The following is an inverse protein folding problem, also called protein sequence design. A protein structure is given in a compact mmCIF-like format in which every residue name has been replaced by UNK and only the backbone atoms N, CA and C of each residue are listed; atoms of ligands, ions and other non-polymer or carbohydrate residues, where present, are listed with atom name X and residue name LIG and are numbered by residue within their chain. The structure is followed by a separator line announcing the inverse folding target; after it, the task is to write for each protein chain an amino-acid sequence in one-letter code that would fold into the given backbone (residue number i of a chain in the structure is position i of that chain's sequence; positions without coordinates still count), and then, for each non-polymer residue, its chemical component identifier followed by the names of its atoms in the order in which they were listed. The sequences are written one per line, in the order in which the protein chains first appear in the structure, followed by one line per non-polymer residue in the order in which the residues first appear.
data_IF_169781688035
#
_entry.id   IF_169781688035
#
_cell.length_a   1.000
_cell.length_b   1.000
_cell.length_c   1.000
_cell.angle_alpha   90.00
_cell.angle_beta   90.00
_cell.angle_gamma   90.00
#
_symmetry.space_group_name_H-M   'P 1'
#
loop_
_entity.id
_entity.type
_entity.pdbx_description
1 polymer ?
#
# COMPACT_ATOMS: atom_id res chain seq x y z
N UNK A 1 9.37 4.60 -12.37
CA UNK A 1 8.10 3.04 -11.61
C UNK A 1 6.97 3.52 -11.23
N UNK A 2 6.08 3.01 -10.72
CA UNK A 2 4.34 2.91 -10.31
C UNK A 2 4.87 2.87 -8.81
N UNK A 3 4.27 3.19 -7.58
CA UNK A 3 4.71 3.33 -6.33
C UNK A 3 3.40 3.09 -5.39
N UNK A 4 3.10 2.27 -5.32
CA UNK A 4 1.66 1.90 -4.17
C UNK A 4 2.44 2.00 -2.55
N UNK A 5 2.03 2.88 -1.96
CA UNK A 5 1.74 2.39 -0.40
C UNK A 5 0.25 1.93 0.19
N UNK A 6 0.61 0.85 0.55
CA UNK A 6 -0.58 -0.25 1.46
C UNK A 6 -0.27 -0.07 3.04
N UNK A 7 -0.96 0.31 3.89
CA UNK A 7 -1.11 0.93 5.08
C UNK A 7 -1.88 0.40 5.94
N UNK A 8 -2.09 0.36 7.25
CA UNK A 8 -2.29 0.08 8.41
C UNK A 8 -3.68 1.11 8.25
N UNK A 9 -4.71 1.04 8.45
CA UNK A 9 -5.85 1.84 8.37
C UNK A 9 -5.86 1.99 9.81
N UNK A 10 -5.77 1.63 10.82
CA UNK A 10 -5.80 1.68 12.51
C UNK A 10 -4.92 2.89 12.82
N UNK A 11 -3.62 3.15 12.15
CA UNK A 11 -2.69 3.86 12.09
C UNK A 11 -2.67 5.34 11.53
N UNK A 12 -3.30 4.89 10.19
CA UNK A 12 -3.40 6.05 9.29
C UNK A 12 -4.21 7.25 9.91
N UNK A 13 -4.22 7.97 9.76
CA UNK A 13 -5.31 9.56 9.72
C UNK A 13 -6.33 9.24 8.73
N UNK A 14 -7.76 9.72 9.26
CA UNK A 14 -8.81 9.94 8.28
C UNK A 14 -8.62 11.43 8.02
N UNK A 15 -7.72 11.95 8.78
CA UNK A 15 -8.03 13.36 8.38
C UNK A 15 -7.04 13.89 7.49
N UNK A 16 -7.38 14.52 6.65
CA UNK A 16 -6.04 14.85 5.41
C UNK A 16 -4.78 15.43 5.17
N UNK A 17 -4.55 16.06 6.49
CA UNK A 17 -3.92 17.16 6.98
C UNK A 17 -2.76 16.22 8.15
N UNK A 18 -3.10 15.33 8.87
CA UNK A 18 -2.83 14.76 9.56
C UNK A 18 -1.89 13.20 8.92
N UNK A 19 -3.02 12.68 8.10
CA UNK A 19 -2.30 11.57 7.03
C UNK A 19 -1.28 12.39 5.86
N UNK A 20 -1.26 13.46 5.36
CA UNK A 20 -0.27 13.81 5.04
C UNK A 20 1.13 14.03 5.45
N UNK A 21 1.02 14.43 7.10
CA UNK A 21 1.96 14.71 8.01
C UNK A 21 2.46 12.98 8.30
N UNK A 22 1.74 12.19 8.74
CA UNK A 22 1.94 10.77 8.74
C UNK A 22 2.85 10.05 7.67
N UNK A 23 2.24 10.39 6.38
CA UNK A 23 2.98 9.87 4.95
C UNK A 23 4.11 10.14 4.72
N UNK A 24 4.82 11.61 5.11
CA UNK A 24 5.75 12.18 4.92
C UNK A 24 6.72 11.51 5.85
N UNK A 25 6.61 10.88 6.92
CA UNK A 25 7.28 10.30 8.25
C UNK A 25 7.17 8.62 7.80
N UNK A 26 6.14 7.50 7.25
CA UNK A 26 6.06 6.73 6.63
C UNK A 26 7.03 6.69 5.64
N UNK A 27 6.81 7.43 4.12
CA UNK A 27 8.11 7.13 3.31
C UNK A 27 9.59 7.45 3.74
N UNK A 28 9.95 8.36 4.64
CA UNK A 28 10.91 8.47 5.26
C UNK A 28 11.84 6.99 5.89
N UNK A 29 10.46 6.69 6.73
CA UNK A 29 10.87 4.86 7.26
C UNK A 29 11.06 3.96 6.23
N UNK A 30 10.57 3.81 5.32
CA UNK A 30 11.20 3.24 4.19
C UNK A 30 12.61 3.16 3.30
N UNK A 31 13.13 4.85 3.66
CA UNK A 31 14.95 4.64 3.50
C UNK A 31 15.75 3.96 4.95
N UNK A 32 14.67 3.27 5.69
CA UNK A 32 15.59 2.27 6.63
C UNK A 32 15.39 0.96 6.59
N UNK A 33 16.54 0.30 6.92
CA UNK A 33 16.40 -1.26 6.87
C UNK A 33 14.71 -1.92 7.25
N UNK A 34 14.37 -2.74 5.93
CA UNK A 34 13.01 -3.19 5.95
C UNK A 34 13.15 -4.18 7.26
N UNK A 35 11.94 -4.57 7.64
CA UNK A 35 11.54 -5.42 8.84
C UNK A 35 10.70 -6.54 7.70
N UNK A 36 11.06 -7.86 8.17
CA UNK A 36 10.47 -9.17 7.58
C UNK A 36 8.55 -8.80 7.73
N UNK A 37 7.78 -9.20 6.62
CA UNK A 37 6.70 -9.49 6.60
C UNK A 37 5.55 -10.00 7.54
N UNK A 38 6.81 -10.78 8.51
CA UNK A 38 6.30 -11.54 9.57
C UNK A 38 5.67 -10.68 11.13
N UNK A 39 6.74 -9.55 10.90
CA UNK A 39 6.59 -8.22 11.67
C UNK A 39 5.78 -7.23 11.40
N UNK A 40 4.93 -7.42 10.42
CA UNK A 40 3.73 -6.51 10.06
C UNK A 40 2.62 -6.32 10.63
N UNK A 41 1.57 -5.79 10.80
CA UNK A 41 0.32 -6.16 11.23
C UNK A 41 -0.25 -7.33 10.47
N UNK A 42 -1.34 -7.99 11.00
CA UNK A 42 -2.20 -8.96 11.22
C UNK A 42 -2.63 -8.74 9.44
N UNK A 43 -3.07 -7.21 9.43
CA UNK A 43 -4.19 -7.17 7.78
C UNK A 43 -3.03 -6.77 6.95
N UNK A 44 -1.62 -6.29 7.24
CA UNK A 44 -0.68 -6.00 6.10
C UNK A 44 -0.01 -7.15 5.75
N UNK A 45 0.06 -8.28 6.66
CA UNK A 45 0.37 -9.29 5.76
C UNK A 45 -0.31 -10.29 5.40
N UNK A 46 -1.45 -10.72 5.86
CA UNK A 46 -3.20 -10.95 5.02
C UNK A 46 -2.56 -10.39 3.58
N UNK A 47 -2.51 -9.24 3.14
CA UNK A 47 -2.62 -8.41 1.83
C UNK A 47 -1.55 -8.86 1.39
N UNK A 48 -0.11 -8.92 2.12
CA UNK A 48 0.69 -9.27 1.00
C UNK A 48 0.87 -10.62 0.43
N UNK A 49 0.52 -11.70 1.42
CA UNK A 49 0.36 -12.96 0.93
C UNK A 49 -0.78 -13.61 -0.25
N UNK A 50 -1.52 -12.83 0.16
CA UNK A 50 -2.52 -12.41 -0.64
C UNK A 50 -2.49 -12.16 -2.25
N UNK A 51 -2.20 -10.84 -2.18
CA UNK A 51 -1.99 -10.33 -3.55
C UNK A 51 -0.39 -10.89 -4.31
N UNK A 52 0.68 -11.26 -3.75
CA UNK A 52 1.65 -11.93 -4.34
C UNK A 52 1.41 -13.25 -4.79
N UNK A 53 0.15 -13.77 -3.63
CA UNK A 53 -0.47 -15.31 -4.28
C UNK A 53 -1.38 -14.68 -5.67
N UNK A 54 -2.12 -14.08 -5.72
CA UNK A 54 -3.10 -14.05 -6.55
C UNK A 54 -2.49 -13.27 -8.03
N UNK A 55 -1.25 -12.14 -8.21
CA UNK A 55 -0.48 -11.59 -9.48
C UNK A 55 0.95 -12.19 -9.12
N UNK A 56 1.57 -12.81 -10.07
CA UNK A 56 2.79 -13.26 -9.99
C UNK A 56 3.66 -12.72 -10.27
N UNK A 57 3.30 -11.28 -10.95
CA UNK A 57 3.83 -9.87 -11.08
C UNK A 57 4.10 -8.68 -9.97
N UNK A 58 3.58 -9.42 -8.83
CA UNK A 58 3.45 -8.74 -7.72
C UNK A 58 4.41 -9.64 -6.50
N UNK A 59 4.76 -10.85 -7.10
CA UNK A 59 5.14 -11.65 -6.05
C UNK A 59 6.88 -10.79 -6.11
N UNK A 60 7.53 -10.73 -4.79
CA UNK A 60 8.59 -10.64 -4.30
C UNK A 60 9.81 -11.32 -5.51
N UNK A 61 9.81 -12.10 -5.74
CA UNK A 61 10.77 -12.97 -6.18
C UNK A 61 10.93 -12.53 -7.84
N UNK A 62 9.77 -12.03 -8.25
CA UNK A 62 9.96 -11.30 -9.65
C UNK A 62 10.72 -9.99 -9.72
N UNK A 63 11.51 -9.59 -11.24
CA UNK A 63 11.68 -8.59 -11.79
C UNK A 63 11.04 -7.10 -11.90
N UNK A 64 9.98 -7.42 -11.34
CA UNK A 64 8.56 -6.18 -11.81
C UNK A 64 8.18 -5.81 -10.35
N UNK A 65 8.49 -6.35 -9.65
CA UNK A 65 7.95 -5.25 -8.17
C UNK A 65 8.85 -5.36 -7.13
N UNK A 66 9.59 -4.49 -6.95
CA UNK A 66 10.45 -4.14 -5.63
C UNK A 66 9.34 -4.10 -4.40
N UNK A 67 10.00 -4.19 -3.21
CA UNK A 67 8.70 -3.90 -1.80
C UNK A 67 10.08 -3.79 -0.69
N UNK A 68 9.55 -2.40 -0.56
CA UNK A 68 10.51 -1.84 0.63
C UNK A 68 9.20 -1.75 1.85
N UNK A 69 9.57 -3.05 2.94
CA UNK A 69 8.72 -3.13 3.71
C UNK A 69 8.64 -2.83 5.61
N UNK A 70 7.54 -1.90 6.09
CA UNK A 70 7.82 -1.30 7.24
C UNK A 70 6.95 -2.03 8.38
N UNK A 71 6.72 -1.77 9.66
CA UNK A 71 5.65 -2.33 10.48
C UNK A 71 4.30 -2.23 9.92
N UNK A 72 3.52 -1.25 9.95
CA UNK A 72 2.86 -0.18 9.17
C UNK A 72 2.50 0.05 8.07
N UNK A 73 3.86 -0.04 7.04
CA UNK A 73 3.10 -0.09 5.66
C UNK A 73 4.23 -0.89 4.62
N UNK A 74 3.15 -0.77 3.65
CA UNK A 74 4.20 -1.75 2.39
C UNK A 74 3.99 -1.03 0.98
N UNK A 75 5.56 -0.07 0.79
CA UNK A 75 5.56 -0.10 -0.42
C UNK A 75 6.26 -0.54 -1.71
N UNK A 76 5.48 -0.90 -2.44
CA UNK A 76 5.35 -1.79 -3.51
C UNK A 76 5.95 -0.95 -5.14
N UNK A 77 6.93 -0.78 -5.56
CA UNK A 77 7.72 -0.07 -6.27
C UNK A 77 7.25 -1.33 -7.53
N UNK A 78 6.68 -0.69 -8.40
CA UNK A 78 6.05 -1.58 -9.89
C UNK A 78 6.61 -1.17 -10.56
N UNK A 79 6.76 -1.93 -11.98
CA UNK A 79 7.30 -2.16 -13.47
C UNK A 79 5.50 -0.95 -14.18
N UNK A 80 6.13 -0.18 -15.04
CA UNK A 80 5.13 1.12 -14.98
C UNK A 80 4.18 -0.15 -16.22
N UNK A 81 4.70 -0.72 -17.15
CA UNK A 81 3.66 -2.00 -18.18
C UNK A 81 2.78 -2.96 -17.20
N UNK A 82 3.35 -2.43 -15.94
CA UNK A 82 1.95 -3.84 -15.32
C UNK A 82 1.57 -2.88 -14.13
N UNK A 83 1.52 -1.33 -13.70
CA UNK A 83 0.82 -0.74 -12.64
C UNK A 83 -0.54 -0.45 -13.06
N UNK A 84 -1.33 -0.65 -13.76
CA UNK A 84 -3.01 -0.54 -13.76
C UNK A 84 -3.37 -1.90 -13.37
N UNK A 85 -2.84 -3.25 -13.94
CA UNK A 85 -3.48 -4.79 -13.53
C UNK A 85 -2.94 -4.54 -11.99
N UNK A 86 -1.43 -4.55 -11.69
CA UNK A 86 -0.88 -4.20 -10.31
C UNK A 86 -1.87 -3.77 -9.40
N UNK A 87 -2.41 -2.22 -10.28
CA UNK A 87 -3.19 -1.37 -8.65
C UNK A 87 -4.33 -2.22 -8.58
N UNK A 88 -5.06 -2.63 -9.67
CA UNK A 88 -6.42 -3.35 -10.00
C UNK A 88 -6.41 -4.44 -8.60
N UNK A 89 -5.30 -5.39 -8.94
CA UNK A 89 -5.02 -6.48 -7.50
C UNK A 89 -4.83 -6.21 -6.49
N UNK A 90 -4.14 -5.14 -6.31
CA UNK A 90 -3.79 -4.28 -4.68
C UNK A 90 -4.98 -4.26 -4.29
N UNK A 91 -5.53 -3.03 -5.13
CA UNK A 91 -6.45 -2.74 -4.31
C UNK A 91 -7.96 -3.43 -3.96
N UNK A 92 -8.50 -4.90 -4.98
CA UNK A 92 -9.11 -5.72 -4.27
C UNK A 92 -8.71 -6.12 -3.51
N UNK A 93 -7.70 -7.20 -3.26
CA UNK A 93 -6.94 -7.22 -2.20
C UNK A 93 -6.81 -6.51 -0.50
N UNK A 94 -6.76 -5.04 -0.93
CA UNK A 94 -6.54 -4.29 -0.18
C UNK A 94 -7.86 -4.16 0.86
N UNK A 95 -9.06 -3.78 0.09
CA UNK A 95 -10.30 -4.19 0.39
C UNK A 95 -10.92 -4.90 1.15
N UNK A 96 -10.45 -6.59 0.61
CA UNK A 96 -10.60 -7.19 1.47
C UNK A 96 -10.03 -7.82 3.20
N UNK A 97 -8.64 -7.01 2.75
CA UNK A 97 -8.05 -7.19 4.00
C UNK A 97 -8.04 -6.10 5.06
N UNK A 98 -8.85 -5.29 5.12
CA UNK A 98 -9.16 -4.03 5.82
C UNK A 98 -7.59 -3.17 5.60
N UNK A 99 -7.36 -2.78 4.89
CA UNK A 99 -6.01 -2.03 4.75
C UNK A 99 -6.34 -0.43 3.17
N UNK A 100 -5.64 0.58 3.92
CA UNK A 100 -5.94 1.61 2.95
C UNK A 100 -4.79 1.50 1.88
N UNK A 101 -4.70 2.50 1.16
CA UNK A 101 -4.04 2.22 -0.31
C UNK A 101 -3.70 3.74 -0.58
N UNK A 102 -2.40 3.93 -0.93
CA UNK A 102 -2.23 5.27 -1.74
C UNK A 102 -1.43 5.56 -2.63
N UNK A 103 -1.21 5.87 -3.89
CA UNK A 103 -0.05 5.84 -5.00
C UNK A 103 0.54 7.22 -4.65
N UNK A 104 1.44 6.78 -4.87
CA UNK A 104 2.95 7.76 -4.42
C UNK A 104 3.31 8.60 -5.45
N UNK A 105 3.35 7.90 -6.42
CA UNK A 105 4.36 8.44 -8.48
C UNK A 105 3.51 9.88 -9.01
N UNK A 106 2.14 9.54 -8.14
CA UNK A 106 1.60 11.37 -8.91
C UNK A 106 1.73 12.76 -8.17
N UNK A 107 1.44 13.69 -8.64
CA UNK A 107 1.48 14.80 -8.11
C UNK A 107 0.13 15.26 -7.35
N UNK A 108 -0.68 14.50 -7.66
CA UNK A 108 -2.50 14.46 -6.86
C UNK A 108 -2.20 13.05 -6.65
N UNK A 109 -2.51 12.82 -5.31
CA UNK A 109 -2.56 11.19 -5.10
C UNK A 109 -3.70 10.76 -4.52
N UNK A 110 -4.42 9.79 -4.85
CA UNK A 110 -5.81 9.72 -3.89
C UNK A 110 -5.58 8.25 -2.79
N UNK A 111 -6.10 8.75 -1.97
CA UNK A 111 -6.41 8.21 -0.61
C UNK A 111 -7.42 6.89 -0.67
N UNK A 112 -7.25 6.00 -0.06
CA UNK A 112 -8.35 5.03 0.27
C UNK A 112 -8.60 4.54 1.33
N UNK A 113 -9.14 4.23 1.91
CA UNK A 113 -9.69 3.66 3.03
C UNK A 113 -10.50 2.29 3.20
N UNK A 114 -10.41 1.68 3.97
CA UNK A 114 -11.62 0.65 4.19
C UNK A 114 -12.27 0.88 4.80
N UNK A 115 -14.00 0.41 4.18
CA UNK A 115 -15.28 1.02 4.34
C UNK A 115 -15.82 0.31 5.44
N UNK A 116 -14.88 -0.84 6.18
CA UNK A 116 -16.11 -2.14 6.52
C UNK A 116 -16.63 -3.01 6.08
N UNK A 117 -17.26 -2.70 4.83
CA UNK A 117 -17.84 -3.43 4.22
C UNK A 117 -17.10 -4.40 3.10
N UNK A 118 -15.74 -4.71 3.08
CA UNK A 118 -14.87 -5.11 2.34
C UNK A 118 -14.72 -4.58 0.82
N UNK A 119 -15.08 -2.98 0.79
CA UNK A 119 -14.51 -2.29 -0.22
C UNK A 119 -13.29 -1.13 0.54
N UNK A 120 -13.62 -1.06 -0.82
CA UNK A 120 -12.42 0.57 -0.39
C UNK A 120 -13.64 1.83 -1.01
N UNK A 121 -13.31 2.98 -0.34
CA UNK A 121 -13.96 4.21 -0.29
C UNK A 121 -12.88 5.17 -0.87
N UNK A 122 -12.52 6.08 -1.71
CA UNK A 122 -12.00 7.42 -1.70
C UNK A 122 -12.33 8.44 -0.22
N UNK A 123 -10.93 8.57 0.46
CA UNK A 123 -10.88 9.60 1.74
C UNK A 123 -10.61 10.71 0.97
N UNK A 124 -9.96 11.03 0.32
CA UNK A 124 -9.63 12.43 -0.15
C UNK A 124 -8.10 12.39 -1.06
N UNK A 125 -8.43 13.42 -2.17
CA UNK A 125 -6.91 13.49 -2.47
C UNK A 125 -5.56 14.24 -1.66
N UNK A 126 -4.59 13.91 -2.20
CA UNK A 126 -3.41 14.87 -1.73
C UNK A 126 -2.26 15.07 -2.56
N UNK A 127 -1.50 16.13 -2.49
CA UNK A 127 -0.82 16.61 -3.13
C UNK A 127 0.79 16.71 -2.72
#
# INVERSE_FOLDING_TARGET
MYDLLIFDSSVASSDKSKFESWLQQELKRHQLPPVTVAETSTFLRSWYLAVTSKNPNLAAETSSTDYSIQQNSILATISWPLAEEARETSMKVAAACGVGVVEVSNESSEVWLPDNSGSLKLAFYID
#
